data_IF_720441591431
#
_entry.id   IF_720441591431
#
_cell.length_a   1.000
_cell.length_b   1.000
_cell.length_c   1.000
_cell.angle_alpha   90.00
_cell.angle_beta   90.00
_cell.angle_gamma   90.00
#
_symmetry.space_group_name_H-M   'P 1'
#
loop_
_entity.id
_entity.type
_entity.pdbx_description
1 polymer ?
#
# COMPACT_ATOMS: atom_id res chain seq x y z
N UNK A 1 5.92 -7.64 -6.12
CA UNK A 1 5.40 -8.55 -5.37
C UNK A 1 5.61 -7.27 -4.16
N UNK A 2 4.25 -7.41 -3.12
CA UNK A 2 4.53 -5.80 -1.78
C UNK A 2 4.64 -6.56 -0.81
N UNK A 3 5.26 -7.81 -0.79
CA UNK A 3 5.57 -9.03 0.62
C UNK A 3 6.69 -8.18 1.12
N UNK A 4 7.50 -7.54 0.43
CA UNK A 4 8.50 -7.18 0.98
C UNK A 4 9.05 -5.55 1.53
N UNK A 5 9.36 -5.23 2.75
CA UNK A 5 9.79 -3.79 2.50
C UNK A 5 10.85 -3.45 1.61
N UNK A 6 10.43 -2.44 0.62
CA UNK A 6 11.47 -1.27 -0.01
C UNK A 6 11.59 -0.70 0.85
N UNK A 7 13.43 -0.18 1.31
CA UNK A 7 13.48 0.77 2.23
C UNK A 7 13.58 1.96 2.05
N UNK A 8 13.55 2.64 0.96
CA UNK A 8 12.95 3.98 0.19
C UNK A 8 11.71 4.33 -0.52
N UNK A 9 10.77 3.20 -0.16
CA UNK A 9 9.41 3.17 -1.18
C UNK A 9 8.54 2.45 -0.49
N UNK A 10 8.74 1.97 0.66
CA UNK A 10 7.59 1.42 1.67
C UNK A 10 7.84 2.50 3.04
N UNK A 11 6.77 2.90 3.46
CA UNK A 11 7.01 3.85 4.58
C UNK A 11 5.74 3.32 5.62
N UNK A 12 4.66 1.72 5.01
CA UNK A 12 3.54 1.79 5.88
C UNK A 12 3.46 0.58 5.65
N UNK A 13 3.16 -0.38 6.71
CA UNK A 13 2.61 -1.81 6.06
C UNK A 13 0.89 -1.78 6.17
N UNK A 14 0.07 -2.47 5.30
CA UNK A 14 -1.09 -2.94 5.08
C UNK A 14 -1.50 -4.54 5.69
N UNK A 15 -2.31 -4.49 6.86
CA UNK A 15 -2.15 -6.12 7.40
C UNK A 15 -3.49 -6.74 6.56
N UNK A 16 -3.84 -7.61 5.86
CA UNK A 16 -4.87 -7.92 5.27
C UNK A 16 -4.83 -9.41 5.21
N UNK A 17 -5.91 -10.11 5.75
CA UNK A 17 -5.78 -11.03 5.89
C UNK A 17 -4.16 -12.16 6.52
N UNK A 18 -4.27 -11.83 7.33
CA UNK A 18 -3.09 -11.95 8.06
C UNK A 18 -1.72 -11.73 7.26
N UNK A 19 -1.92 -11.50 6.39
CA UNK A 19 -0.76 -10.83 5.02
C UNK A 19 -0.45 -9.63 5.43
N UNK A 20 1.30 -9.26 5.44
CA UNK A 20 1.81 -8.10 5.14
C UNK A 20 1.82 -7.32 4.01
N UNK A 21 1.58 -6.15 3.37
CA UNK A 21 1.80 -5.81 3.01
C UNK A 21 2.27 -4.24 2.73
N UNK A 22 3.75 -4.01 2.11
CA UNK A 22 4.43 -3.00 1.88
C UNK A 22 3.95 -1.90 1.20
N UNK A 23 4.13 -0.77 1.22
CA UNK A 23 3.55 0.28 0.65
C UNK A 23 3.88 1.95 1.01
N UNK A 24 3.33 2.49 -0.01
CA UNK A 24 3.66 4.20 0.36
C UNK A 24 3.08 4.82 0.85
N UNK A 25 2.89 5.61 2.00
CA UNK A 25 1.39 6.31 2.49
C UNK A 25 0.94 7.43 1.65
N UNK A 26 2.34 8.13 1.07
CA UNK A 26 1.81 9.76 0.24
C UNK A 26 1.12 9.04 -1.23
N UNK A 27 2.24 8.13 -1.65
CA UNK A 27 1.70 7.75 -3.12
C UNK A 27 0.14 7.32 -2.93
N UNK A 28 0.13 6.35 -2.47
CA UNK A 28 -1.39 5.51 -2.24
C UNK A 28 -2.33 6.41 -2.05
N UNK A 29 -2.35 7.60 -0.52
CA UNK A 29 -3.19 8.58 -1.01
C UNK A 29 -3.29 9.77 -2.01
N UNK A 30 -2.25 9.59 -2.67
CA UNK A 30 -2.15 10.57 -4.08
C UNK A 30 -3.12 9.93 -4.85
N UNK A 31 -3.20 8.39 -4.80
CA UNK A 31 -4.11 7.77 -6.17
C UNK A 31 -5.34 7.62 -4.88
N UNK A 32 -5.14 7.85 -4.16
CA UNK A 32 -6.63 6.90 -3.39
C UNK A 32 -7.15 8.16 -2.36
N UNK A 33 -8.38 8.40 -2.53
CA UNK A 33 -8.88 9.66 -1.57
C UNK A 33 -9.14 8.48 -0.19
N UNK A 34 -9.34 7.75 -0.02
CA UNK A 34 -9.57 6.42 0.97
C UNK A 34 -8.59 6.18 1.74
N UNK A 35 -7.44 5.89 1.37
CA UNK A 35 -6.42 6.10 1.64
C UNK A 35 -5.86 7.33 2.30
N UNK A 36 -5.99 8.29 1.84
CA UNK A 36 -5.08 9.74 2.13
C UNK A 36 -6.61 9.80 3.55
N UNK A 37 -7.34 9.61 3.30
CA UNK A 37 -8.27 9.70 4.85
C UNK A 37 -7.93 8.98 5.46
N UNK A 38 -7.61 7.49 5.48
CA UNK A 38 -6.96 6.37 6.06
C UNK A 38 -5.84 6.99 6.51
N UNK A 39 -4.76 7.35 6.57
CA UNK A 39 -3.58 7.62 6.95
C UNK A 39 -3.41 9.07 7.14
N UNK A 40 -4.33 10.00 6.81
CA UNK A 40 -3.88 11.45 7.16
C UNK A 40 -5.42 12.00 7.84
N UNK A 41 -5.70 11.41 8.25
CA UNK A 41 -7.58 11.87 9.08
C UNK A 41 -6.81 12.15 10.82
N UNK A 42 -6.06 11.53 11.02
CA UNK A 42 -5.42 12.81 12.25
C UNK A 42 -4.10 11.79 12.42
N UNK A 43 -3.44 13.13 13.70
CA UNK A 43 -1.94 13.00 13.77
C UNK A 43 -1.51 11.53 14.46
N UNK A 44 -2.31 10.83 15.12
CA UNK A 44 -2.11 9.60 14.98
C UNK A 44 -1.90 9.03 14.13
N UNK A 45 -2.63 8.73 13.11
CA UNK A 45 -2.64 7.54 12.32
C UNK A 45 -1.37 8.29 11.05
N UNK A 46 -0.89 9.25 11.26
CA UNK A 46 0.07 9.86 10.26
C UNK A 46 1.39 8.95 10.89
N UNK A 47 1.58 8.75 12.27
CA UNK A 47 2.95 8.45 12.94
C UNK A 47 2.32 6.53 12.54
N UNK A 48 1.48 6.18 12.44
CA UNK A 48 0.70 4.94 12.45
C UNK A 48 1.91 3.90 11.42
N UNK A 49 2.80 2.94 11.55
CA UNK A 49 3.68 2.02 10.71
C UNK A 49 2.70 1.04 10.20
N UNK A 50 1.45 0.91 10.80
CA UNK A 50 0.72 -0.30 10.15
C UNK A 50 -0.72 -0.21 10.49
N UNK A 51 -1.74 -0.87 9.41
CA UNK A 51 -2.61 -0.58 9.14
C UNK A 51 -3.67 -1.96 9.10
N UNK A 52 -4.36 -2.52 9.87
CA UNK A 52 -5.18 -4.06 10.17
C UNK A 52 -6.29 -3.52 8.89
N UNK A 53 -7.01 -4.02 7.83
CA UNK A 53 -8.06 -4.18 7.50
C UNK A 53 -8.38 -5.57 7.23
N UNK A 54 -9.43 -5.50 7.93
CA UNK A 54 -10.23 -7.02 8.42
C UNK A 54 -11.50 -7.00 7.02
N UNK A 55 -11.91 -5.86 6.73
CA UNK A 55 -13.28 -5.62 5.76
C UNK A 55 -12.56 -5.61 4.23
N UNK A 56 -11.16 -6.05 3.70
CA UNK A 56 -10.50 -5.89 2.13
C UNK A 56 -9.92 -7.21 2.25
N UNK A 57 -10.64 -7.32 0.39
CA UNK A 57 -10.07 -8.54 0.37
C UNK A 57 -8.62 -8.78 -0.20
N UNK A 58 -7.50 -9.51 0.29
CA UNK A 58 -6.08 -9.53 -0.12
C UNK A 58 -6.23 -9.45 -1.69
N UNK A 59 -6.70 -10.21 -2.34
CA UNK A 59 -6.55 -10.01 -3.99
C UNK A 59 -7.09 -8.65 -4.71
N UNK A 60 -8.27 -8.06 -4.14
CA UNK A 60 -8.64 -7.29 -4.59
C UNK A 60 -8.15 -5.84 -4.35
N UNK A 61 -7.40 -5.76 -2.97
CA UNK A 61 -6.09 -5.07 -2.86
C UNK A 61 -4.90 -4.73 -3.72
N UNK A 62 -4.56 -5.99 -3.92
CA UNK A 62 -3.24 -6.50 -5.12
C UNK A 62 -3.58 -6.08 -6.31
N UNK A 63 -4.76 -6.20 -6.73
CA UNK A 63 -5.23 -6.20 -8.03
C UNK A 63 -4.88 -4.49 -7.91
N UNK A 64 -5.45 -3.73 -7.12
CA UNK A 64 -6.23 -1.92 -7.28
C UNK A 64 -4.29 -1.64 -6.55
N UNK A 65 -3.20 -2.20 -5.91
CA UNK A 65 -2.07 -1.88 -5.96
C UNK A 65 -1.05 -1.59 -7.00
N UNK A 66 -1.46 -2.89 -8.08
CA UNK A 66 -0.83 -3.12 -9.67
C UNK A 66 -1.68 -2.06 -10.28
N UNK A 67 -2.74 -1.25 -10.20
CA UNK A 67 -2.98 0.00 -10.72
C UNK A 67 -2.50 0.89 -10.60
N UNK A 68 -2.66 0.95 -9.06
CA UNK A 68 -1.53 2.45 -8.35
C UNK A 68 -0.35 2.43 -8.86
N UNK A 69 0.35 1.03 -8.44
CA UNK A 69 1.87 1.17 -8.78
C UNK A 69 2.16 0.63 -9.78
N UNK A 70 1.55 1.08 -11.42
CA UNK A 70 2.12 0.46 -12.65
C UNK A 70 3.46 -0.16 -12.55
N UNK A 71 3.70 -1.59 -12.76
CA UNK A 71 4.18 -2.25 -12.13
C UNK A 71 5.81 -2.23 -13.36
N UNK A 72 7.11 -2.27 -12.81
CA UNK A 72 7.79 -1.78 -13.60
C UNK A 72 8.03 -3.80 -14.08
N UNK A 73 7.47 -4.47 -14.69
CA UNK A 73 7.54 -5.30 -16.07
C UNK A 73 8.98 -4.72 -16.64
N UNK A 74 10.13 -5.61 -16.33
CA UNK A 74 11.42 -5.09 -16.64
C UNK A 74 10.51 -5.52 -18.33
N UNK A 75 10.86 -4.55 -19.09
CA UNK A 75 10.84 -4.78 -20.29
C UNK A 75 12.38 -5.15 -20.62
N UNK A 76 12.51 -6.64 -20.31
CA UNK A 76 13.48 -7.40 -20.79
C UNK A 76 13.42 -6.85 -22.74
N UNK A 77 14.14 -5.98 -22.94
CA UNK A 77 14.14 -5.57 -24.19
C UNK A 77 15.13 -6.74 -25.06
N UNK A 78 14.49 -7.46 -26.09
CA UNK A 78 15.24 -7.22 -27.32
C UNK A 78 16.33 -8.43 -26.92
#
# INVERSE_FOLDING_TARGET
DFSNPEDNRSDVTLIVDGKAIHVNKQYLGMYSSVFHSLFFRNSADKEKKEFKLDDVDYKELIDLLHVIYPSRKNVAGT
#
